data_IF_245290034538
#
_entry.id   IF_245290034538
#
_cell.length_a   1.000
_cell.length_b   1.000
_cell.length_c   1.000
_cell.angle_alpha   90.00
_cell.angle_beta   90.00
_cell.angle_gamma   90.00
#
_symmetry.space_group_name_H-M   'P 1'
#
loop_
_entity.id
_entity.type
_entity.pdbx_description
1 polymer ?
#
# COMPACT_ATOMS: atom_id res chain seq x y z
N UNK A 1 3.36 -22.39 13.50
CA UNK A 1 4.14 -22.59 12.03
C UNK A 1 3.85 -20.72 12.25
N UNK A 2 5.04 -19.91 12.78
CA UNK A 2 5.03 -18.32 12.05
C UNK A 2 4.81 -17.98 11.49
N UNK A 3 4.39 -17.40 10.10
CA UNK A 3 3.91 -17.06 9.37
C UNK A 3 4.70 -15.43 9.42
N UNK A 4 5.92 -14.80 8.78
CA UNK A 4 6.08 -13.74 8.44
C UNK A 4 5.51 -13.22 7.17
N UNK A 5 4.60 -12.36 7.38
CA UNK A 5 3.50 -11.75 6.54
C UNK A 5 3.68 -9.79 6.43
N UNK A 6 3.94 -9.65 5.24
CA UNK A 6 3.62 -8.26 5.36
C UNK A 6 2.11 -7.68 4.62
N UNK A 7 1.61 -7.47 5.12
CA UNK A 7 0.03 -6.94 4.66
C UNK A 7 -0.49 -5.45 4.19
N UNK A 8 0.75 -4.87 4.79
CA UNK A 8 0.94 -2.99 4.57
C UNK A 8 1.73 -2.69 3.38
N UNK A 9 1.75 -3.47 2.05
CA UNK A 9 2.32 -2.96 0.85
C UNK A 9 1.11 -2.39 0.06
N UNK A 10 0.64 -1.70 0.58
CA UNK A 10 -0.72 -0.79 -0.77
C UNK A 10 -0.30 0.48 -0.16
N UNK A 11 -0.02 1.33 0.87
CA UNK A 11 0.15 2.54 1.02
C UNK A 11 1.29 3.38 1.12
N UNK A 12 3.05 2.68 0.89
CA UNK A 12 4.55 3.01 1.00
C UNK A 12 5.33 2.68 -0.23
N UNK A 13 4.29 2.61 -1.21
CA UNK A 13 5.60 2.71 -2.43
C UNK A 13 5.39 4.17 -3.59
N UNK A 14 4.47 5.22 -2.79
CA UNK A 14 4.38 6.15 -3.79
C UNK A 14 4.96 7.04 -2.50
N UNK A 15 5.04 7.45 -1.07
CA UNK A 15 5.78 7.75 -0.01
C UNK A 15 7.11 7.74 -0.32
N UNK A 16 8.07 8.68 -0.49
CA UNK A 16 9.42 8.43 -0.41
C UNK A 16 9.89 8.55 0.77
N UNK A 17 11.24 8.60 0.98
CA UNK A 17 11.31 8.65 2.39
C UNK A 17 11.01 9.85 3.64
N UNK A 18 10.22 9.69 4.11
CA UNK A 18 9.93 11.29 4.79
C UNK A 18 10.87 10.56 6.06
N UNK A 19 11.55 11.80 6.76
CA UNK A 19 12.69 11.26 7.41
C UNK A 19 11.77 11.47 9.00
N UNK A 20 12.28 10.04 10.03
CA UNK A 20 12.19 9.77 10.91
C UNK A 20 10.99 10.92 12.37
N UNK A 21 11.47 11.97 12.03
CA UNK A 21 11.06 13.01 12.65
C UNK A 21 9.45 13.57 12.36
N UNK A 22 9.22 13.18 11.12
CA UNK A 22 7.57 13.78 11.02
C UNK A 22 6.70 12.54 11.19
N UNK A 23 6.53 11.93 12.89
CA UNK A 23 5.53 11.16 12.93
C UNK A 23 4.11 12.01 12.66
N UNK A 24 4.12 13.38 13.00
CA UNK A 24 2.74 14.32 12.85
C UNK A 24 2.17 13.97 11.22
N UNK A 25 3.15 13.82 10.57
CA UNK A 25 2.87 13.72 9.13
C UNK A 25 2.30 12.92 8.27
N UNK A 26 1.99 11.76 8.84
CA UNK A 26 1.62 10.24 8.85
C UNK A 26 -0.23 10.71 8.13
N UNK A 27 -0.92 11.87 8.58
CA UNK A 27 -2.02 11.69 8.44
C UNK A 27 -2.48 12.88 7.04
N UNK A 28 -1.30 13.70 6.94
CA UNK A 28 -0.78 14.26 5.76
C UNK A 28 -0.90 13.44 4.34
N UNK A 29 0.22 12.80 4.27
CA UNK A 29 0.44 11.27 3.39
C UNK A 29 -0.72 10.45 3.16
N UNK A 30 -1.35 10.08 4.51
CA UNK A 30 -2.61 9.52 4.49
C UNK A 30 -3.70 9.84 3.52
N UNK A 31 -4.07 11.39 3.69
CA UNK A 31 -4.69 12.13 2.80
C UNK A 31 -4.28 12.48 1.36
N UNK A 32 -3.08 12.25 1.24
CA UNK A 32 -2.60 12.18 -0.25
C UNK A 32 -3.16 10.89 -0.51
N UNK A 33 -2.55 9.79 -0.26
CA UNK A 33 -2.49 8.57 -0.69
C UNK A 33 -4.22 8.33 -0.60
N UNK A 34 -5.34 8.74 -0.10
CA UNK A 34 -6.69 8.75 -0.30
C UNK A 34 -7.51 9.38 -1.37
N UNK A 35 -6.57 10.66 -1.34
CA UNK A 35 -6.97 11.69 -2.68
C UNK A 35 -6.59 11.12 -4.31
N UNK A 36 -5.26 10.98 -4.22
CA UNK A 36 -4.93 9.82 -5.54
C UNK A 36 -5.49 9.01 -5.58
N UNK A 37 -5.75 8.17 -4.48
CA UNK A 37 -6.62 6.73 -4.46
C UNK A 37 -8.03 7.14 -5.08
N UNK A 38 -8.70 8.28 -4.74
CA UNK A 38 -9.94 8.08 -5.37
C UNK A 38 -10.20 8.69 -6.01
N UNK A 39 -8.72 9.92 -6.75
CA UNK A 39 -8.80 10.50 -8.10
C UNK A 39 -8.88 9.15 -9.37
N UNK A 40 -7.82 8.11 -8.77
CA UNK A 40 -7.41 6.86 -9.68
C UNK A 40 -8.37 6.06 -9.87
N UNK A 41 -9.29 5.55 -8.30
CA UNK A 41 -10.19 4.40 -8.81
C UNK A 41 -11.68 5.22 -9.14
N UNK A 42 -12.10 6.53 -9.05
CA UNK A 42 -12.79 6.93 -9.78
C UNK A 42 -12.93 7.73 -10.83
N UNK A 43 -11.70 7.81 -11.30
CA UNK A 43 -11.53 8.01 -12.91
C UNK A 43 -11.82 6.73 -13.21
N UNK A 44 -13.20 6.48 -14.46
CA UNK A 44 -13.83 7.08 -14.93
C UNK A 44 -15.11 6.90 -14.91
N UNK A 45 -15.68 7.34 -14.06
CA UNK A 45 -17.57 6.81 -13.41
C UNK A 45 -18.24 5.73 -14.09
N UNK A 46 -17.14 4.83 -13.65
CA UNK A 46 -17.93 3.11 -14.27
C UNK A 46 -18.39 2.65 -13.20
N UNK A 47 -18.49 2.99 -11.83
CA UNK A 47 -19.48 2.35 -10.53
C UNK A 47 -20.42 3.75 -10.55
N UNK A 48 -21.42 2.62 -10.49
CA UNK A 48 -22.77 3.08 -10.46
C UNK A 48 -23.52 3.34 -8.86
N UNK A 49 -23.18 4.43 -7.76
CA UNK A 49 -23.27 4.73 -6.51
C UNK A 49 -24.50 4.35 -6.03
N UNK A 50 -26.01 4.48 -7.03
CA UNK A 50 -27.32 3.96 -6.67
C UNK A 50 -27.94 3.03 -6.88
N UNK A 51 -26.91 1.90 -7.22
CA UNK A 51 -27.75 0.82 -7.63
C UNK A 51 -27.78 -0.09 -6.70
N UNK A 52 -26.95 -0.04 -5.72
CA UNK A 52 -26.58 -0.94 -4.10
C UNK A 52 -27.52 -0.89 -2.93
N UNK A 53 -28.15 0.35 -3.34
CA UNK A 53 -29.00 1.28 -1.86
C UNK A 53 -27.37 0.90 -0.70
N UNK A 54 -26.52 0.48 -0.62
CA UNK A 54 -25.31 0.51 0.02
C UNK A 54 -24.90 1.76 0.39
N UNK A 55 -25.28 2.84 -0.82
CA UNK A 55 -24.76 4.05 -0.54
C UNK A 55 -25.82 5.76 -0.58
N UNK A 56 -26.45 4.91 0.96
CA UNK A 56 -27.79 6.55 1.21
C UNK A 56 -27.64 7.96 0.99
N UNK A 57 -25.81 7.91 1.03
CA UNK A 57 -25.48 9.36 1.21
C UNK A 57 -25.37 9.86 -0.20
N UNK A 58 -25.54 9.21 -0.88
CA UNK A 58 -25.48 9.93 -2.67
C UNK A 58 -26.64 9.72 -3.13
N UNK A 59 -27.82 8.96 -2.65
CA UNK A 59 -29.26 8.88 -2.98
C UNK A 59 -30.15 9.90 -2.25
N UNK A 60 -29.65 9.59 -1.04
CA UNK A 60 -30.92 10.21 -0.13
C UNK A 60 -30.91 11.81 -0.65
N UNK A 61 -32.14 12.74 0.02
CA UNK A 61 -31.47 14.26 0.10
C UNK A 61 -30.48 14.47 0.88
N UNK A 62 -29.41 15.74 0.73
CA UNK A 62 -28.60 16.02 1.60
C UNK A 62 -29.39 17.19 2.22
N UNK A 63 -29.25 17.33 3.42
CA UNK A 63 -29.98 18.49 3.84
C UNK A 63 -29.30 19.74 3.98
N UNK A 64 -27.94 19.40 4.32
CA UNK A 64 -26.80 20.65 4.32
C UNK A 64 -26.85 21.53 2.65
N UNK A 65 -27.50 20.52 1.55
CA UNK A 65 -27.32 21.06 -0.05
C UNK A 65 -29.12 21.32 -0.37
N UNK A 66 -30.04 21.79 0.54
CA UNK A 66 -31.25 21.58 0.43
C UNK A 66 -32.19 20.74 -0.13
N UNK A 67 -31.68 19.68 0.03
CA UNK A 67 -32.60 18.35 -0.58
C UNK A 67 -32.25 17.65 -1.74
N UNK A 68 -30.65 18.34 -1.79
CA UNK A 68 -29.56 17.96 -3.29
C UNK A 68 -29.94 16.17 -3.13
N UNK A 69 -29.92 15.64 -4.53
CA UNK A 69 -29.59 14.27 -4.13
C UNK A 69 -28.22 14.08 -5.08
N UNK A 70 -26.77 13.90 -4.72
CA UNK A 70 -25.83 13.80 -5.00
C UNK A 70 -25.53 13.13 -6.46
N UNK A 71 -26.38 12.15 -6.56
CA UNK A 71 -26.41 11.07 -8.05
C UNK A 71 -26.86 11.60 -8.62
N UNK A 72 -28.25 12.40 -8.31
CA UNK A 72 -29.46 12.38 -9.79
C UNK A 72 -28.62 13.78 -10.15
N UNK A 73 -28.17 14.68 -9.18
CA UNK A 73 -27.59 16.01 -9.91
C UNK A 73 -26.11 15.39 -10.31
N UNK A 74 -24.99 14.91 -10.10
CA UNK A 74 -23.87 14.87 -10.48
C UNK A 74 -22.97 13.36 -11.55
N UNK A 75 -24.35 12.20 -11.13
CA UNK A 75 -24.16 10.90 -11.87
C UNK A 75 -22.88 10.31 -12.25
N UNK A 76 -22.12 10.10 -12.69
CA UNK A 76 -20.64 9.62 -12.31
C UNK A 76 -19.57 10.46 -12.07
N UNK A 77 -19.56 11.57 -11.40
CA UNK A 77 -19.01 12.35 -11.06
C UNK A 77 -19.24 12.49 -9.38
N UNK A 78 -20.55 12.34 -8.87
CA UNK A 78 -21.10 12.29 -7.61
C UNK A 78 -20.37 11.94 -6.75
N UNK A 79 -19.30 11.37 -6.68
CA UNK A 79 -18.08 10.36 -5.69
C UNK A 79 -17.30 11.71 -5.93
N UNK A 80 -16.86 12.68 -6.43
CA UNK A 80 -15.38 13.25 -6.52
C UNK A 80 -16.44 14.59 -5.98
N UNK A 81 -17.62 14.84 -6.33
CA UNK A 81 -18.10 16.57 -5.98
C UNK A 81 -18.24 15.98 -4.61
N UNK A 82 -19.04 15.22 -3.99
CA UNK A 82 -19.50 15.09 -2.71
C UNK A 82 -18.14 14.85 -1.77
N UNK A 83 -16.69 14.38 -2.02
CA UNK A 83 -15.85 14.11 -1.52
C UNK A 83 -15.03 15.32 -1.58
N UNK A 84 -15.56 16.41 -2.70
CA UNK A 84 -14.98 17.72 -2.14
C UNK A 84 -15.74 18.76 -1.65
N UNK A 85 -17.13 18.84 -1.18
CA UNK A 85 -18.00 19.59 -1.15
C UNK A 85 -18.27 19.32 0.62
N UNK A 86 -18.32 17.88 0.55
CA UNK A 86 -19.14 18.15 1.95
C UNK A 86 -17.58 17.12 2.84
N UNK A 87 -16.87 16.21 2.55
CA UNK A 87 -15.70 16.16 3.34
C UNK A 87 -14.06 16.96 3.14
N UNK A 88 -14.00 17.61 2.08
CA UNK A 88 -13.04 17.91 1.84
C UNK A 88 -12.96 19.67 2.67
N UNK A 89 -13.87 19.80 2.09
CA UNK A 89 -14.66 21.71 2.72
C UNK A 89 -14.79 21.74 4.20
N UNK A 90 -15.29 20.57 4.81
CA UNK A 90 -15.88 20.53 6.14
C UNK A 90 -14.40 20.04 6.83
N UNK A 91 -13.52 19.33 6.56
CA UNK A 91 -12.84 18.96 7.44
C UNK A 91 -11.43 19.91 6.78
N UNK A 92 -11.77 20.36 6.01
CA UNK A 92 -10.16 21.36 5.90
C UNK A 92 -9.16 20.55 5.39
N UNK A 93 -8.95 19.06 5.26
CA UNK A 93 -8.15 17.87 4.51
C UNK A 93 -7.54 17.96 3.49
N UNK A 94 -6.25 19.36 3.32
CA UNK A 94 -5.82 19.96 2.08
C UNK A 94 -4.36 19.38 2.50
N UNK A 95 -3.75 19.41 1.26
CA UNK A 95 -2.20 18.97 1.32
C UNK A 95 -1.69 20.28 1.16
N UNK A 96 -0.57 20.43 2.31
CA UNK A 96 -0.13 21.65 2.03
C UNK A 96 1.41 21.70 1.15
N UNK A 97 1.65 22.85 1.42
CA UNK A 97 2.71 23.31 -0.28
C UNK A 97 3.85 22.36 0.09
N UNK A 98 4.72 22.46 1.44
CA UNK A 98 5.91 21.87 1.91
C UNK A 98 5.63 20.25 1.84
N UNK A 99 4.37 19.88 2.12
CA UNK A 99 4.34 18.24 2.39
C UNK A 99 4.48 18.21 1.08
N UNK A 100 3.46 18.57 -0.39
CA UNK A 100 3.82 18.62 -1.72
C UNK A 100 5.25 18.03 -2.10
N UNK A 101 6.18 19.26 -1.92
CA UNK A 101 7.47 19.48 -2.35
C UNK A 101 8.15 18.33 -1.17
N UNK A 102 7.79 17.66 -0.36
CA UNK A 102 8.63 16.72 -0.08
C UNK A 102 7.98 14.91 -0.92
N UNK A 103 6.82 15.29 -0.80
CA UNK A 103 6.36 14.52 -2.00
C UNK A 103 6.87 14.08 -3.16
N UNK A 104 7.04 15.04 -3.81
CA UNK A 104 7.60 15.53 -5.07
C UNK A 104 8.96 14.59 -5.20
N UNK A 105 9.74 15.35 -4.15
CA UNK A 105 11.44 14.51 -3.76
C UNK A 105 11.25 13.44 -3.68
N UNK A 106 10.62 12.65 -2.99
CA UNK A 106 10.30 11.48 -2.76
C UNK A 106 10.07 10.71 -4.32
N UNK A 107 9.21 11.14 -5.03
CA UNK A 107 9.13 10.44 -6.15
C UNK A 107 10.15 10.80 -7.57
N UNK A 108 10.81 11.33 -6.96
CA UNK A 108 12.02 11.73 -8.41
C UNK A 108 12.63 10.28 -8.08
N UNK A 109 13.28 9.61 -7.12
CA UNK A 109 14.02 8.20 -7.03
C UNK A 109 13.30 7.50 -6.55
N UNK A 110 11.94 7.06 -6.55
CA UNK A 110 10.74 6.09 -6.75
C UNK A 110 11.09 4.91 -7.66
N UNK A 111 11.76 5.10 -8.94
CA UNK A 111 12.10 4.41 -9.91
C UNK A 111 13.09 2.97 -9.73
N UNK A 112 13.72 4.21 -8.97
CA UNK A 112 15.25 3.66 -8.99
C UNK A 112 15.53 2.19 -7.50
N UNK A 113 14.48 3.12 -6.23
CA UNK A 113 14.22 2.42 -5.49
C UNK A 113 13.53 0.68 -5.51
N UNK A 114 12.15 1.45 -6.48
CA UNK A 114 11.61 0.11 -6.54
C UNK A 114 12.25 -0.71 -7.87
N UNK A 115 13.10 -0.49 -8.04
CA UNK A 115 13.54 -1.11 -8.83
C UNK A 115 14.89 -2.24 -8.36
N UNK A 116 15.66 -1.69 -7.87
CA UNK A 116 16.77 -2.37 -6.23
C UNK A 116 15.82 -3.19 -5.34
N UNK A 117 14.77 -2.73 -4.77
CA UNK A 117 13.90 -3.60 -4.19
C UNK A 117 13.49 -5.02 -4.54
N UNK A 118 13.12 -4.91 -6.01
CA UNK A 118 12.59 -5.85 -6.82
C UNK A 118 13.78 -6.63 -6.59
N UNK A 119 14.95 -6.35 -7.31
CA UNK A 119 16.04 -6.86 -7.46
C UNK A 119 16.58 -7.97 -5.88
N UNK A 120 16.57 -6.89 -4.68
CA UNK A 120 16.88 -7.07 -3.33
C UNK A 120 16.03 -8.25 -3.01
N UNK A 121 14.27 -8.65 -3.50
CA UNK A 121 13.57 -9.24 -2.95
C UNK A 121 13.96 -10.83 -3.93
N UNK A 122 13.56 -10.34 -4.99
CA UNK A 122 14.28 -11.76 -5.75
C UNK A 122 15.56 -12.22 -5.30
N UNK A 123 16.33 -11.57 -5.26
CA UNK A 123 17.76 -12.61 -4.74
C UNK A 123 17.67 -13.30 -3.19
N UNK A 124 17.41 -12.55 -2.35
CA UNK A 124 16.72 -12.75 -0.83
C UNK A 124 15.84 -14.01 -1.39
N UNK A 125 14.25 -13.94 -2.07
CA UNK A 125 13.67 -14.63 -2.26
C UNK A 125 14.48 -16.19 -2.67
N UNK A 126 15.24 -16.54 -3.36
CA UNK A 126 15.76 -17.16 -4.28
C UNK A 126 17.02 -18.06 -3.13
N UNK A 127 17.50 -17.18 -2.25
CA UNK A 127 18.77 -18.26 -0.85
C UNK A 127 18.05 -18.72 0.07
N UNK A 128 16.38 -18.06 0.40
CA UNK A 128 15.92 -18.73 1.32
C UNK A 128 15.11 -20.26 0.52
N UNK A 129 14.57 -19.54 -0.28
CA UNK A 129 14.14 -21.02 -1.11
C UNK A 129 15.07 -22.50 -0.89
N UNK A 130 16.70 -22.42 -1.06
CA UNK A 130 17.66 -22.60 -0.93
C UNK A 130 17.73 -23.30 0.25
N UNK A 131 17.28 -22.69 1.37
CA UNK A 131 18.06 -22.77 3.04
C UNK A 131 17.05 -24.01 3.71
N UNK A 132 17.95 -25.03 4.24
CA UNK A 132 17.78 -25.94 4.73
C UNK A 132 16.77 -25.88 6.29
N UNK A 133 16.54 -24.53 6.71
CA UNK A 133 15.89 -24.17 7.77
C UNK A 133 14.71 -23.63 7.41
N UNK A 134 14.22 -23.38 6.02
CA UNK A 134 13.60 -22.40 5.49
C UNK A 134 11.90 -23.69 5.09
N UNK A 135 10.83 -23.67 5.36
CA UNK A 135 10.08 -24.40 5.22
C UNK A 135 9.17 -23.96 3.81
N UNK A 136 8.79 -22.88 3.42
CA UNK A 136 7.82 -22.15 2.29
C UNK A 136 8.74 -20.90 2.20
N UNK A 137 8.51 -20.14 0.85
CA UNK A 137 9.03 -19.16 0.37
C UNK A 137 7.87 -18.57 -0.45
N UNK A 138 6.91 -17.62 0.02
CA UNK A 138 6.12 -17.07 -1.14
C UNK A 138 6.76 -15.82 -2.18
N UNK A 139 6.56 -15.39 -3.15
CA UNK A 139 7.03 -14.68 -3.71
C UNK A 139 6.64 -14.79 -4.88
N UNK A 140 6.05 -13.58 -5.83
CA UNK A 140 5.79 -13.74 -6.96
C UNK A 140 6.69 -13.82 -8.61
N UNK A 141 7.68 -13.30 -7.73
CA UNK A 141 9.47 -13.24 -8.44
C UNK A 141 9.83 -14.53 -8.93
N UNK A 142 9.33 -15.56 -7.61
CA UNK A 142 9.74 -17.03 -8.00
C UNK A 142 9.15 -17.97 -9.14
N UNK A 143 9.82 -18.71 -9.96
CA UNK A 143 8.62 -19.29 -10.86
C UNK A 143 7.78 -20.61 -10.19
N UNK A 144 8.36 -20.73 -9.07
CA UNK A 144 7.23 -21.60 -8.54
C UNK A 144 5.79 -21.03 -7.95
N UNK A 145 5.83 -20.09 -7.88
CA UNK A 145 4.53 -19.32 -6.80
C UNK A 145 3.66 -19.39 -8.02
N UNK A 146 2.09 -20.12 -7.53
CA UNK A 146 0.74 -19.80 -8.52
C UNK A 146 0.87 -18.66 -9.28
N UNK A 147 1.24 -17.65 -9.14
CA UNK A 147 0.77 -16.34 -9.75
C UNK A 147 1.83 -16.04 -10.78
N UNK A 148 2.91 -16.19 -10.47
CA UNK A 148 4.13 -15.92 -11.42
C UNK A 148 3.77 -15.42 -12.84
N UNK A 149 3.15 -16.65 -13.50
CA UNK A 149 2.72 -16.25 -14.77
C UNK A 149 1.71 -14.67 -15.40
N UNK A 150 0.77 -14.58 -13.86
CA UNK A 150 -0.03 -13.53 -14.01
C UNK A 150 0.73 -12.33 -13.48
N UNK A 151 1.31 -11.76 -13.30
CA UNK A 151 2.61 -11.31 -12.55
C UNK A 151 3.63 -11.00 -13.53
N UNK A 152 4.07 -11.26 -14.01
CA UNK A 152 4.81 -11.53 -15.45
C UNK A 152 3.93 -10.86 -16.92
N UNK A 153 2.56 -10.97 -16.85
CA UNK A 153 2.20 -10.02 -17.61
C UNK A 153 1.75 -8.59 -16.88
N UNK A 154 1.45 -8.86 -15.86
CA UNK A 154 0.86 -7.29 -15.01
C UNK A 154 1.70 -6.22 -14.71
N UNK A 155 2.64 -6.70 -14.21
CA UNK A 155 4.37 -5.96 -13.87
C UNK A 155 5.08 -5.95 -14.52
N UNK A 156 5.77 -4.49 -14.59
CA UNK A 156 7.39 -4.55 -15.36
C UNK A 156 8.22 -5.54 -15.20
N UNK A 157 8.73 -5.94 -16.39
CA UNK A 157 9.38 -6.69 -16.42
C UNK A 157 10.56 -7.29 -15.67
N UNK A 158 10.53 -8.31 -14.65
CA UNK A 158 11.64 -8.00 -13.78
C UNK A 158 11.36 -7.49 -12.44
N UNK A 159 10.98 -6.92 -12.32
CA UNK A 159 9.88 -6.06 -11.01
C UNK A 159 8.93 -6.62 -10.64
N UNK A 160 9.11 -7.65 -9.80
CA UNK A 160 8.13 -8.41 -8.63
C UNK A 160 7.55 -7.66 -7.49
N UNK A 161 8.25 -6.55 -7.26
CA UNK A 161 8.05 -5.83 -5.92
C UNK A 161 9.29 -6.23 -4.84
N UNK A 162 8.53 -5.67 -2.94
CA UNK A 162 9.90 -5.70 -2.75
C UNK A 162 9.92 -5.94 -1.25
N UNK A 163 8.24 -7.15 -1.36
CA UNK A 163 8.00 -7.87 -0.55
C UNK A 163 8.04 -9.46 -0.54
N UNK A 164 8.23 -10.06 0.40
CA UNK A 164 8.25 -11.45 0.08
C UNK A 164 7.30 -11.80 1.69
N UNK A 165 7.23 -13.21 2.07
CA UNK A 165 6.83 -13.83 3.29
C UNK A 165 7.37 -15.13 2.79
N UNK A 166 8.37 -15.95 4.44
CA UNK A 166 8.67 -17.33 4.22
C UNK A 166 8.45 -17.93 5.27
N UNK A 167 8.34 -19.08 5.73
CA UNK A 167 8.02 -19.69 7.11
C UNK A 167 9.40 -20.37 7.07
N UNK A 168 10.00 -20.48 8.74
CA UNK A 168 11.15 -21.17 9.59
C UNK A 168 10.62 -22.65 9.27
N UNK A 169 11.26 -23.45 9.34
CA UNK A 169 11.38 -25.39 9.88
C UNK A 169 11.02 -24.67 11.73
N UNK A 170 9.79 -25.17 12.32
CA UNK A 170 10.22 -25.15 13.42
C UNK A 170 8.45 -24.60 14.09
N UNK A 171 8.40 -24.08 15.09
CA UNK A 171 7.13 -23.56 15.75
C UNK A 171 7.43 -22.09 15.83
N UNK A 172 6.68 -21.19 16.39
CA UNK A 172 6.41 -19.58 16.58
C UNK A 172 7.78 -19.50 17.27
N UNK A 173 7.88 -20.11 18.11
CA UNK A 173 9.56 -19.81 18.50
C UNK A 173 10.52 -19.49 17.87
N UNK A 174 10.63 -20.05 16.99
CA UNK A 174 11.48 -20.46 15.92
C UNK A 174 11.52 -19.03 14.91
N UNK A 175 10.34 -18.71 14.83
CA UNK A 175 9.91 -17.54 13.90
C UNK A 175 10.91 -16.20 14.72
N UNK A 176 10.34 -16.02 16.04
CA UNK A 176 10.68 -14.80 17.09
C UNK A 176 12.44 -14.98 16.88
N UNK A 177 13.20 -16.06 17.01
CA UNK A 177 14.53 -16.15 17.64
C UNK A 177 15.11 -15.86 16.01
N UNK A 178 14.46 -15.83 15.07
CA UNK A 178 14.97 -15.33 13.59
C UNK A 178 14.87 -13.78 13.76
N UNK A 179 14.04 -13.35 14.00
CA UNK A 179 13.92 -11.76 13.82
C UNK A 179 14.75 -11.31 15.17
N UNK A 180 14.67 -11.90 16.14
CA UNK A 180 15.77 -11.56 17.20
C UNK A 180 17.02 -11.18 17.57
N UNK A 181 17.60 -12.05 16.50
CA UNK A 181 18.70 -12.11 15.73
C UNK A 181 19.40 -11.69 14.57
N UNK A 182 18.57 -11.01 14.00
CA UNK A 182 18.63 -10.09 13.17
C UNK A 182 19.60 -8.65 13.33
N UNK A 183 20.89 -8.10 12.37
CA UNK A 183 21.73 -7.58 12.63
C UNK A 183 21.76 -6.04 11.58
N UNK A 184 20.83 -6.58 10.05
CA UNK A 184 20.75 -5.92 9.36
C UNK A 184 18.86 -5.80 9.30
N UNK A 185 18.70 -6.29 9.15
CA UNK A 185 17.37 -5.67 9.02
C UNK A 185 16.69 -5.56 10.48
N UNK A 186 15.37 -4.29 10.03
CA UNK A 186 15.19 -4.26 11.81
C UNK A 186 13.26 -4.75 11.90
N UNK A 187 13.28 -5.18 13.15
CA UNK A 187 11.90 -5.31 13.16
C UNK A 187 10.78 -4.52 13.74
N UNK A 188 10.50 -4.30 12.28
CA UNK A 188 9.24 -2.96 12.49
C UNK A 188 7.98 -3.28 11.04
N UNK A 189 6.91 -2.71 11.08
CA UNK A 189 6.45 -2.49 10.45
C UNK A 189 6.34 -1.27 9.23
N UNK A 190 6.89 -1.30 7.98
CA UNK A 190 6.86 -0.19 7.49
C UNK A 190 7.53 -0.96 6.08
N UNK A 191 6.64 0.15 4.77
CA UNK A 191 6.94 -0.46 3.49
C UNK A 191 7.75 1.32 1.98
N UNK A 192 8.67 0.50 1.31
CA UNK A 192 9.47 1.55 0.80
C UNK A 192 10.71 2.54 1.75
N UNK A 193 11.15 2.54 2.62
CA UNK A 193 12.18 2.69 2.94
C UNK A 193 13.61 1.77 2.94
N UNK A 194 14.44 2.49 2.81
CA UNK A 194 15.85 2.24 1.96
C UNK A 194 16.55 0.69 2.91
N UNK A 195 15.79 0.72 4.41
CA UNK A 195 16.63 -0.19 5.23
C UNK A 195 15.62 -1.68 4.93
N UNK A 196 16.14 -2.84 5.56
CA UNK A 196 15.29 -4.40 5.14
C UNK A 196 14.71 -4.10 6.40
N UNK A 197 13.40 -4.70 5.89
CA UNK A 197 12.29 -4.54 7.18
C UNK A 197 11.77 -6.13 7.58
N UNK A 198 11.69 -6.43 8.81
CA UNK A 198 10.81 -7.86 8.77
C UNK A 198 9.90 -7.68 9.79
N UNK A 199 8.42 -8.73 10.01
CA UNK A 199 8.31 -8.40 10.93
C UNK A 199 7.57 -10.02 11.25
N UNK A 200 6.88 -10.44 12.19
CA UNK A 200 6.52 -12.09 12.57
C UNK A 200 4.68 -11.31 12.47
N UNK A 201 4.06 -12.41 11.70
CA UNK A 201 2.82 -12.20 11.68
C UNK A 201 2.20 -13.76 12.73
N UNK A 202 1.59 -13.34 13.32
CA UNK A 202 1.05 -14.73 13.94
C UNK A 202 -0.46 -15.00 13.87
N UNK A 203 -0.52 -16.18 13.06
CA UNK A 203 -1.85 -16.53 12.58
C UNK A 203 -2.50 -17.45 13.09
#
# INVERSE_FOLDING_TARGET
MGQISSRTVRQSGLAGTVPRSQASSSTAVRTFSYSIQISLTVQPGKFHWGRSGKFPSFTEPADGYHGMRFWDTFGPTAFIVKARMDVQRDLGATLNPFASFLLLQGLETLSLRAERHSANALALARFLDQHDKVAWVSYVGLPSHRNHELAAKVLRKGQYGGVLTFGVKGDATAGSQVVDHLRLASNLANVGECCTLLLIVDT
#
